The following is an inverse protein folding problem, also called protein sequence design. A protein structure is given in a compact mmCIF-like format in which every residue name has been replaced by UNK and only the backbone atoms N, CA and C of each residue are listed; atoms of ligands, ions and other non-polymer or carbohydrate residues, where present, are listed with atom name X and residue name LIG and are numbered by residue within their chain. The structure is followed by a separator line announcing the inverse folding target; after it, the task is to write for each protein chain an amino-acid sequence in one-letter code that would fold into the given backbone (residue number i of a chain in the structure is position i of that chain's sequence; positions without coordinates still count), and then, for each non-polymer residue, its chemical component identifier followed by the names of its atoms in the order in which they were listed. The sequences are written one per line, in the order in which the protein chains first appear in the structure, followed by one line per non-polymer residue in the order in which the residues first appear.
data_IF_458116158994
#
_entry.id   IF_458116158994
#
_cell.length_a   1.000
_cell.length_b   1.000
_cell.length_c   1.000
_cell.angle_alpha   90.00
_cell.angle_beta   90.00
_cell.angle_gamma   90.00
#
_symmetry.space_group_name_H-M   'P 1'
#
loop_
_entity.id
_entity.type
_entity.pdbx_description
1 polymer ?
#
# COMPACT_ATOMS: atom_id res chain seq x y z
N UNK A 1 2.49 9.21 -7.07
CA UNK A 1 1.54 8.73 -7.64
C UNK A 1 1.69 8.38 -8.95
N UNK A 2 1.68 10.33 -9.34
CA UNK A 2 1.54 10.59 -10.64
C UNK A 2 2.93 10.06 -11.87
N UNK A 3 4.26 10.20 -11.84
CA UNK A 3 4.98 9.09 -12.27
C UNK A 3 4.89 7.72 -12.59
N UNK A 4 3.91 6.94 -11.75
CA UNK A 4 4.00 5.50 -12.53
C UNK A 4 2.81 6.24 -13.62
N UNK A 5 1.74 6.50 -13.55
CA UNK A 5 0.81 7.16 -14.65
C UNK A 5 1.54 7.59 -15.58
N UNK A 6 2.38 8.35 -15.41
CA UNK A 6 3.19 9.48 -16.65
C UNK A 6 4.40 8.49 -17.72
N UNK A 7 4.95 8.08 -16.94
CA UNK A 7 6.18 6.92 -17.48
C UNK A 7 5.90 5.43 -17.25
N UNK A 8 5.01 4.55 -16.56
CA UNK A 8 4.66 3.45 -16.74
C UNK A 8 3.50 3.08 -16.86
N UNK A 9 2.28 3.86 -17.42
CA UNK A 9 1.16 3.58 -17.86
C UNK A 9 0.70 2.82 -16.89
N UNK A 10 0.47 3.48 -15.30
CA UNK A 10 -0.45 3.01 -14.53
C UNK A 10 -1.86 3.45 -14.41
N UNK A 11 -2.72 3.19 -14.48
CA UNK A 11 -3.88 3.79 -13.57
C UNK A 11 -4.12 3.74 -12.01
N UNK A 12 -4.56 5.31 -12.55
CA UNK A 12 -4.28 5.70 -10.65
C UNK A 12 -6.13 5.76 -10.70
N UNK A 13 -5.99 5.29 -8.84
CA UNK A 13 -7.54 5.44 -8.21
C UNK A 13 -8.55 4.60 -8.66
N UNK A 14 -8.09 2.98 -8.80
CA UNK A 14 -8.73 1.83 -10.13
C UNK A 14 -9.58 1.32 -9.33
N UNK A 15 -10.67 0.86 -9.85
CA UNK A 15 -11.57 -0.20 -9.00
C UNK A 15 -10.92 -1.71 -9.40
N UNK A 16 -10.71 -2.87 -8.32
CA UNK A 16 -10.66 -3.68 -8.78
C UNK A 16 -11.87 -4.96 -9.41
N UNK A 17 -11.42 -5.53 -10.39
CA UNK A 17 -12.88 -5.95 -11.16
C UNK A 17 -13.29 -7.28 -10.75
N UNK A 18 -14.11 -7.40 -9.30
CA UNK A 18 -13.99 -8.02 -8.93
C UNK A 18 -15.49 -8.41 -8.74
N UNK A 19 -16.64 -9.32 -9.19
CA UNK A 19 -17.63 -9.15 -9.52
C UNK A 19 -18.55 -9.77 -8.19
N UNK A 20 -18.39 -8.91 -7.32
CA UNK A 20 -19.56 -8.48 -5.74
C UNK A 20 -19.99 -7.19 -5.96
N UNK A 21 -21.42 -7.24 -5.45
CA UNK A 21 -21.67 -5.86 -4.98
C UNK A 21 -21.43 -4.73 -4.05
N UNK A 22 -20.72 -5.81 -3.07
CA UNK A 22 -19.93 -5.23 -1.84
C UNK A 22 -18.15 -5.34 -2.20
N UNK A 23 -18.42 -4.48 -3.06
CA UNK A 23 -16.28 -4.05 -3.88
C UNK A 23 -15.83 -3.55 -2.78
N UNK A 24 -14.60 -3.72 -2.47
CA UNK A 24 -13.20 -2.73 -1.74
C UNK A 24 -13.10 -1.89 -2.50
N UNK A 25 -12.64 -1.08 -1.25
CA UNK A 25 -12.30 0.37 -1.82
C UNK A 25 -11.33 0.53 -3.41
N UNK A 26 -11.09 1.77 -3.92
CA UNK A 26 -9.94 1.28 -5.36
C UNK A 26 -8.95 1.73 -4.50
N UNK A 27 -7.63 1.22 -5.23
CA UNK A 27 -6.46 0.97 -5.45
C UNK A 27 -5.77 1.81 -5.60
N UNK A 28 -4.58 2.44 -5.20
CA UNK A 28 -4.11 3.59 -5.31
C UNK A 28 -3.14 3.71 -7.16
N UNK A 29 -2.92 2.41 -7.25
CA UNK A 29 -2.31 2.15 -8.65
C UNK A 29 -2.79 0.88 -9.31
N UNK A 30 -3.24 0.55 -10.53
CA UNK A 30 -3.57 -0.46 -11.37
C UNK A 30 -2.45 -0.65 -12.37
N UNK A 31 -1.92 -2.00 -12.82
CA UNK A 31 -1.65 -1.90 -14.24
C UNK A 31 -1.87 -2.93 -14.82
N UNK A 32 -2.25 -3.14 -16.09
CA UNK A 32 -2.18 -4.70 -16.74
C UNK A 32 -0.99 -4.81 -17.41
N UNK A 33 -0.91 -6.37 -17.23
CA UNK A 33 0.34 -6.50 -17.33
C UNK A 33 0.32 -8.39 -18.12
N UNK A 34 0.68 -9.01 -18.90
CA UNK A 34 1.14 -10.23 -19.58
C UNK A 34 0.51 -11.58 -18.35
N UNK A 35 0.63 -11.26 -17.33
CA UNK A 35 0.63 -12.27 -16.15
C UNK A 35 -1.14 -11.83 -15.85
N UNK A 36 -1.92 -10.73 -15.81
CA UNK A 36 -3.25 -10.10 -15.24
C UNK A 36 -2.57 -8.85 -14.87
N UNK A 37 -3.88 -8.88 -13.97
CA UNK A 37 -3.81 -6.90 -13.40
C UNK A 37 -2.77 -6.77 -12.12
N UNK A 38 -1.78 -6.37 -12.05
CA UNK A 38 -0.96 -5.76 -10.69
C UNK A 38 -1.28 -4.93 -10.33
N UNK A 39 -1.32 -4.38 -8.94
CA UNK A 39 -1.87 -3.26 -8.06
C UNK A 39 -0.79 -3.17 -7.10
N UNK A 40 -0.87 -1.77 -6.83
CA UNK A 40 -0.13 -0.86 -6.38
C UNK A 40 -0.40 -0.09 -4.90
N UNK A 41 -0.03 -0.55 -3.73
CA UNK A 41 -1.02 0.24 -2.72
C UNK A 41 0.40 1.64 -1.49
N UNK A 42 0.30 2.82 -1.43
CA UNK A 42 1.39 3.46 -1.02
C UNK A 42 0.89 3.91 -0.01
N UNK A 43 1.23 3.29 0.91
CA UNK A 43 0.91 3.71 2.74
C UNK A 43 1.54 4.68 3.58
N UNK A 44 1.04 5.64 3.60
CA UNK A 44 1.53 6.80 4.33
C UNK A 44 0.35 7.43 5.84
N UNK A 45 -0.54 6.23 5.91
CA UNK A 45 -1.66 6.34 6.86
C UNK A 45 -1.22 5.97 8.31
N UNK A 46 -2.85 5.30 9.25
CA UNK A 46 -2.17 4.82 10.24
C UNK A 46 -2.20 3.20 9.62
N UNK A 47 -1.37 2.39 10.52
CA UNK A 47 -1.09 1.11 10.52
C UNK A 47 -2.43 -0.32 9.79
N UNK A 48 -3.74 0.22 10.18
CA UNK A 48 -4.93 -0.28 10.13
C UNK A 48 -5.11 0.10 8.86
N UNK A 49 -5.15 1.16 8.31
CA UNK A 49 -4.79 1.37 6.79
C UNK A 49 -4.18 0.00 5.93
N UNK A 50 -3.13 -0.14 6.32
CA UNK A 50 -1.82 -1.27 5.69
C UNK A 50 -2.40 -2.25 5.85
N UNK A 51 -3.26 -2.76 6.94
CA UNK A 51 -4.27 -4.01 6.83
C UNK A 51 -4.83 -4.00 6.05
N UNK A 52 -5.80 -3.06 5.96
CA UNK A 52 -6.94 -2.66 5.08
C UNK A 52 -6.15 -3.02 3.15
N UNK A 53 -5.77 -2.41 3.08
CA UNK A 53 -5.11 -2.66 1.93
C UNK A 53 -4.20 -3.83 0.85
N UNK A 54 -3.38 -4.75 1.93
CA UNK A 54 -3.41 -6.12 2.10
C UNK A 54 -4.51 -7.38 2.32
N UNK A 55 -5.51 -6.66 2.27
CA UNK A 55 -6.77 -7.21 2.73
C UNK A 55 -7.58 -7.09 1.23
N UNK A 56 -7.01 -6.11 0.92
CA UNK A 56 -8.08 -5.82 -0.64
C UNK A 56 -7.18 -6.54 -1.69
N UNK A 57 -5.91 -6.23 -1.79
CA UNK A 57 -5.38 -7.55 -2.47
C UNK A 57 -5.43 -8.82 -2.37
N UNK A 58 -4.97 -9.86 -1.49
CA UNK A 58 -5.67 -10.70 -1.09
C UNK A 58 -7.18 -11.22 -1.78
N UNK A 59 -8.18 -10.24 -1.43
CA UNK A 59 -9.38 -10.41 -1.70
C UNK A 59 -9.44 -10.59 -3.42
N UNK A 60 -8.85 -9.68 -4.17
CA UNK A 60 -8.54 -9.54 -5.86
C UNK A 60 -7.40 -10.69 -5.88
N UNK A 61 -6.81 -10.99 -5.10
CA UNK A 61 -5.82 -12.80 -5.71
C UNK A 61 -6.88 -13.73 -5.41
N UNK A 62 -7.39 -13.95 -4.47
CA UNK A 62 -8.55 -15.00 -3.99
C UNK A 62 -9.43 -15.51 -4.88
N UNK A 63 -10.33 -14.00 -6.10
CA UNK A 63 -10.93 -14.17 -6.47
C UNK A 63 -10.67 -13.79 -8.00
N UNK A 64 -9.05 -14.27 -8.14
CA UNK A 64 -8.88 -14.24 -9.44
C UNK A 64 -9.01 -12.70 -10.28
N UNK A 65 -9.31 -11.65 -9.89
CA UNK A 65 -9.28 -10.84 -10.88
C UNK A 65 -7.64 -9.37 -10.55
N UNK A 66 -6.62 -10.19 -9.71
CA UNK A 66 -5.73 -9.28 -9.74
C UNK A 66 -5.07 -10.79 -9.97
N UNK A 67 -3.46 -10.73 -10.45
CA UNK A 67 -2.63 -11.47 -9.98
C UNK A 67 -1.58 -11.22 -9.08
N UNK A 68 -1.61 -10.23 -8.84
CA UNK A 68 -0.74 -9.79 -7.57
C UNK A 68 -0.81 -8.10 -7.40
N UNK A 69 0.25 -7.69 -5.97
CA UNK A 69 0.12 -6.36 -5.66
C UNK A 69 1.25 -6.38 -4.69
N UNK A 70 1.69 -4.99 -4.66
CA UNK A 70 3.11 -4.72 -3.68
C UNK A 70 2.07 -3.52 -3.10
N UNK A 71 2.52 -3.23 -1.52
CA UNK A 71 2.56 -2.77 -0.34
C UNK A 71 3.73 -1.67 -0.48
N UNK A 72 4.02 -0.51 -0.47
CA UNK A 72 4.91 0.33 0.05
C UNK A 72 4.48 0.94 1.03
N UNK A 73 5.20 0.53 2.33
CA UNK A 73 5.14 1.60 3.60
C UNK A 73 6.41 1.94 4.31
N UNK A 74 6.28 2.64 5.18
CA UNK A 74 7.98 3.74 5.67
C UNK A 74 8.60 2.32 6.88
N UNK A 75 9.86 2.34 6.75
CA UNK A 75 10.42 1.64 7.84
C UNK A 75 10.23 2.31 9.44
N UNK A 76 10.30 1.41 10.45
CA UNK A 76 10.11 2.06 11.57
C UNK A 76 11.53 3.12 12.09
N UNK A 77 12.61 3.04 11.12
CA UNK A 77 13.41 4.19 11.36
C UNK A 77 13.15 5.96 11.03
N UNK A 78 12.39 5.61 9.69
CA UNK A 78 11.49 6.81 9.19
C UNK A 78 9.96 7.29 10.42
N UNK A 79 9.66 6.89 10.98
CA UNK A 79 8.19 6.86 11.72
C UNK A 79 8.42 7.81 12.24
N UNK A 80 9.80 8.06 13.41
CA UNK A 80 9.77 9.01 14.25
C UNK A 80 10.01 10.27 13.08
N UNK A 81 10.15 11.10 12.27
CA UNK A 81 9.76 11.99 11.55
C UNK A 81 8.58 12.18 10.54
N UNK A 82 7.69 11.07 10.75
CA UNK A 82 6.74 11.28 10.39
C UNK A 82 5.54 11.39 11.34
N UNK A 83 3.81 11.91 10.83
CA UNK A 83 2.95 11.81 11.84
C UNK A 83 2.46 10.62 12.17
N UNK A 84 2.46 11.35 13.70
CA UNK A 84 2.16 10.50 14.92
C UNK A 84 1.36 8.77 14.52
N UNK A 85 1.56 8.02 14.67
CA UNK A 85 1.34 6.86 14.53
C UNK A 85 0.86 6.16 12.65
N UNK A 86 1.61 6.66 11.59
CA UNK A 86 2.15 6.39 10.44
C UNK A 86 2.60 4.31 10.68
N UNK A 87 1.79 3.56 10.34
CA UNK A 87 1.98 2.19 9.80
C UNK A 87 3.83 1.94 9.53
N UNK A 88 4.25 1.27 9.98
CA UNK A 88 5.89 0.59 9.71
C UNK A 88 5.74 -0.72 9.42
N UNK A 89 6.47 -0.92 8.55
CA UNK A 89 7.07 -2.60 7.86
C UNK A 89 7.14 -3.42 9.14
N UNK A 90 7.75 -2.98 10.58
CA UNK A 90 8.07 -3.94 11.27
C UNK A 90 7.02 -4.11 12.01
N UNK A 91 6.05 -3.03 11.84
CA UNK A 91 4.52 -3.31 13.00
C UNK A 91 3.80 -4.11 11.96
N UNK A 92 3.64 -4.53 10.74
CA UNK A 92 3.43 -4.94 9.80
C UNK A 92 3.44 -6.96 9.87
N UNK A 93 4.84 -6.54 10.39
CA UNK A 93 5.49 -7.82 9.90
C UNK A 93 5.05 -9.16 10.59
N UNK A 94 4.75 -9.43 12.06
CA UNK A 94 3.69 -10.06 12.78
C UNK A 94 2.70 -10.62 12.10
N UNK A 95 1.95 -9.87 11.15
CA UNK A 95 0.83 -10.36 10.40
C UNK A 95 1.30 -11.07 8.98
N UNK A 96 2.49 -11.16 8.34
CA UNK A 96 2.42 -11.81 7.24
C UNK A 96 2.39 -13.35 6.94
N UNK A 97 1.99 -14.32 8.56
CA UNK A 97 1.89 -15.73 8.37
C UNK A 97 0.43 -15.78 7.78
N UNK A 98 0.05 -14.58 8.29
CA UNK A 98 -1.55 -14.66 7.90
C UNK A 98 -1.91 -14.57 6.71
N UNK A 99 -1.37 -13.78 5.65
CA UNK A 99 -1.43 -13.14 4.28
C UNK A 99 -0.93 -14.53 3.78
N UNK A 100 0.42 -14.81 4.27
CA UNK A 100 1.63 -16.81 3.57
C UNK A 100 0.66 -17.54 3.44
N UNK A 101 -0.48 -17.98 4.40
CA UNK A 101 -1.93 -19.22 4.47
C UNK A 101 -2.79 -18.93 3.88
N UNK A 102 -3.09 -17.73 3.04
CA UNK A 102 -3.97 -18.26 1.73
C UNK A 102 -3.85 -18.95 0.34
N UNK A 103 -4.82 -19.47 0.35
CA UNK A 103 -5.10 -20.95 -0.92
C UNK A 103 -5.04 -19.73 -2.11
N UNK A 104 -3.92 -19.30 -2.54
CA UNK A 104 -3.45 -19.00 -4.07
C UNK A 104 -2.64 -19.62 -4.38
N UNK A 105 -3.27 -20.17 -5.68
CA UNK A 105 -2.40 -21.28 -6.42
C UNK A 105 -1.49 -20.61 -6.96
N UNK A 106 -1.25 -19.44 -7.67
CA UNK A 106 -0.62 -18.51 -8.58
C UNK A 106 -0.42 -16.84 -8.10
N UNK A 107 0.43 -15.87 -7.97
CA UNK A 107 0.15 -14.84 -7.35
C UNK A 107 1.43 -14.31 -6.92
N UNK A 108 1.64 -13.08 -6.89
CA UNK A 108 2.96 -12.41 -5.91
C UNK A 108 2.24 -11.15 -4.97
N UNK A 109 2.29 -11.56 -3.33
CA UNK A 109 2.17 -11.05 -2.65
C UNK A 109 3.57 -10.00 -2.16
N UNK A 110 3.69 -8.49 -2.40
CA UNK A 110 5.00 -8.05 -1.71
C UNK A 110 4.69 -6.78 -0.87
N UNK A 111 5.53 -7.01 0.14
CA UNK A 111 5.68 -5.65 1.30
C UNK A 111 7.10 -5.00 0.91
N UNK A 112 7.17 -3.86 0.72
CA UNK A 112 8.08 -2.99 0.00
C UNK A 112 8.45 -2.01 1.03
N UNK A 113 9.52 -2.46 1.88
CA UNK A 113 9.87 -1.20 3.16
C UNK A 113 10.67 -0.20 2.35
N UNK A 114 9.83 1.41 2.33
CA UNK A 114 11.28 2.38 2.49
C UNK A 114 11.75 3.28 3.64
N UNK A 115 13.06 4.18 3.22
CA UNK A 115 12.89 4.20 4.01
C UNK A 115 13.95 5.90 3.59
N UNK A 116 14.33 6.91 4.39
CA UNK A 116 15.33 8.18 4.13
C UNK A 116 16.88 7.57 3.71
N UNK A 117 17.40 8.65 2.77
CA UNK A 117 18.77 8.10 2.77
C UNK A 117 19.63 8.49 3.91
N UNK A 118 19.40 9.86 4.61
CA UNK A 118 19.80 10.59 5.20
C UNK A 118 19.50 11.37 6.04
N UNK A 119 19.59 11.97 7.48
CA UNK A 119 19.03 12.88 8.29
C UNK A 119 19.82 13.86 8.53
N UNK A 120 19.29 15.27 8.04
CA UNK A 120 19.72 16.59 8.09
C UNK A 120 19.06 17.68 8.65
N UNK A 121 19.54 18.03 10.05
CA UNK A 121 18.53 18.95 10.76
C UNK A 121 18.47 19.89 9.71
N UNK A 122 19.46 20.72 8.82
CA UNK A 122 19.17 21.77 8.05
C UNK A 122 17.95 21.72 7.13
N UNK A 123 17.00 20.38 6.33
CA UNK A 123 16.31 20.17 5.38
C UNK A 123 15.36 20.91 5.88
N UNK A 124 14.20 21.33 5.23
CA UNK A 124 13.20 22.05 5.52
C UNK A 124 12.23 21.13 5.48
N UNK A 125 11.22 21.32 7.09
CA UNK A 125 10.19 19.95 7.43
C UNK A 125 9.65 19.74 6.63
N UNK A 126 8.95 18.93 5.96
CA UNK A 126 7.34 17.93 5.48
C UNK A 126 6.21 19.00 5.92
N UNK A 127 5.38 19.28 4.94
CA UNK A 127 4.17 20.60 5.79
C UNK A 127 3.43 19.14 6.01
N UNK A 128 2.55 19.21 7.35
CA UNK A 128 1.48 18.49 7.69
C UNK A 128 0.27 19.41 7.29
N UNK A 129 -1.08 18.66 6.88
CA UNK A 129 -2.18 18.45 6.65
C UNK A 129 -3.03 18.83 7.69
N UNK A 130 -4.17 19.55 7.73
CA UNK A 130 -5.38 19.47 9.20
C UNK A 130 -5.98 17.99 9.52
N UNK A 131 -5.29 17.31 9.03
CA UNK A 131 -6.23 15.90 9.44
C UNK A 131 -6.18 15.71 10.51
N UNK A 132 -7.70 14.97 11.22
CA UNK A 132 -7.73 14.25 12.06
C UNK A 132 -7.48 15.48 13.74
N UNK A 133 -7.29 15.12 14.51
CA UNK A 133 -6.98 15.82 15.69
C UNK A 133 -5.92 16.56 15.40
N UNK A 134 -5.42 17.29 14.37
CA UNK A 134 -4.15 18.34 14.26
C UNK A 134 -4.50 19.48 14.70
N UNK A 135 -5.95 20.37 14.84
CA UNK A 135 -6.25 21.48 15.17
C UNK A 135 -6.71 21.22 16.71
N UNK A 136 -6.93 20.78 17.54
CA UNK A 136 -7.60 20.93 19.19
C UNK A 136 -7.19 19.90 19.95
#
# INVERSE_FOLDING_TARGET
MITLQEYFGWQLEATIPVLDENKPGKVDALKQTSLGNVVFEWETGNISTSHRALNKIALGMLNGAIFGGALALPTRRLDPYLTDRIGNYEELQPYFPVWRELPIDYGLMLVIAIEHDAIDPNTPLIGKGTDGRALV
#
